data_IF_265329358822
#
_entry.id   IF_265329358822
#
_cell.length_a   1.000
_cell.length_b   1.000
_cell.length_c   1.000
_cell.angle_alpha   90.00
_cell.angle_beta   90.00
_cell.angle_gamma   90.00
#
_symmetry.space_group_name_H-M   'P 1'
#
loop_
_entity.id
_entity.type
_entity.pdbx_description
1 polymer ?
#
# COMPACT_ATOMS: atom_id res chain seq x y z
N UNK A 1 3.37 -5.36 -13.74
CA UNK A 1 3.06 -5.06 -12.76
C UNK A 1 3.46 -4.05 -12.34
N UNK A 2 2.69 -2.78 -11.79
CA UNK A 2 3.29 -1.38 -11.13
C UNK A 2 4.11 -1.36 -9.68
N UNK A 3 5.27 -0.79 -9.43
CA UNK A 3 5.82 -0.60 -8.97
C UNK A 3 5.63 0.11 -7.57
N UNK A 4 5.73 -0.30 -6.36
CA UNK A 4 5.50 0.08 -5.22
C UNK A 4 6.01 1.77 -5.22
N UNK A 5 4.84 2.83 -5.13
CA UNK A 5 5.30 3.84 -4.52
C UNK A 5 4.64 4.35 -3.39
N UNK A 6 5.64 5.01 -2.38
CA UNK A 6 5.11 5.47 -1.22
C UNK A 6 4.70 6.72 -0.79
N UNK A 7 5.60 7.59 -1.11
CA UNK A 7 5.25 8.92 -0.29
C UNK A 7 6.80 9.49 -1.56
N UNK A 8 6.23 9.82 -2.92
CA UNK A 8 6.45 10.78 -3.79
C UNK A 8 5.93 12.14 -4.10
N UNK A 9 6.11 13.37 -3.95
CA UNK A 9 5.44 14.90 -3.81
C UNK A 9 5.71 14.99 -5.41
N UNK A 10 4.59 15.65 -6.19
CA UNK A 10 4.32 15.79 -7.76
C UNK A 10 5.69 16.59 -8.21
N UNK A 11 6.97 17.40 -7.43
CA UNK A 11 7.80 18.36 -8.03
C UNK A 11 8.92 17.29 -8.52
N UNK A 12 9.25 16.33 -7.89
CA UNK A 12 10.33 15.36 -7.89
C UNK A 12 9.72 14.77 -9.02
N UNK A 13 8.65 14.41 -9.64
CA UNK A 13 8.47 13.72 -11.28
C UNK A 13 9.42 15.00 -12.12
N UNK A 14 9.85 14.13 -13.04
CA UNK A 14 10.00 14.46 -14.09
C UNK A 14 8.58 14.83 -15.31
N UNK A 15 8.87 16.10 -16.57
CA UNK A 15 7.73 16.13 -17.23
C UNK A 15 7.93 15.52 -18.36
N UNK A 16 7.35 14.53 -18.99
CA UNK A 16 7.26 14.35 -20.13
C UNK A 16 5.85 15.01 -21.50
N UNK A 17 6.30 14.62 -22.96
CA UNK A 17 5.09 14.87 -23.51
C UNK A 17 3.43 14.07 -23.50
N UNK A 18 2.57 15.16 -23.05
CA UNK A 18 1.58 14.01 -22.83
C UNK A 18 1.23 13.12 -23.90
N UNK A 19 0.68 11.56 -23.38
CA UNK A 19 0.31 10.57 -24.24
C UNK A 19 -1.24 10.94 -24.31
N UNK A 20 -1.51 11.81 -25.33
CA UNK A 20 -3.54 12.08 -25.21
C UNK A 20 -3.59 11.86 -26.93
N UNK A 21 -3.19 10.51 -27.48
CA UNK A 21 -3.27 10.66 -28.97
C UNK A 21 -4.76 11.08 -29.57
N UNK A 22 -4.56 11.66 -30.75
CA UNK A 22 -6.16 12.67 -31.82
C UNK A 22 -6.22 13.64 -31.17
N UNK A 23 -5.79 13.85 -30.15
CA UNK A 23 -5.90 15.48 -29.99
C UNK A 23 -5.06 16.52 -30.10
N UNK A 24 -5.85 18.09 -30.51
CA UNK A 24 -4.95 18.80 -30.65
C UNK A 24 -4.94 19.99 -29.51
N UNK A 25 -3.41 20.58 -29.33
CA UNK A 25 -3.43 21.08 -28.32
C UNK A 25 -2.03 20.74 -27.61
N UNK A 26 -1.01 21.85 -26.81
CA UNK A 26 -0.09 21.24 -26.28
C UNK A 26 -0.38 21.02 -24.93
N UNK A 27 0.29 19.78 -24.48
CA UNK A 27 -0.05 19.26 -22.60
C UNK A 27 1.46 18.74 -22.27
N UNK A 28 1.72 18.25 -20.70
CA UNK A 28 2.98 18.07 -20.55
C UNK A 28 2.13 16.90 -19.72
N UNK A 29 2.98 15.74 -18.91
CA UNK A 29 2.41 14.63 -17.90
C UNK A 29 4.12 14.81 -16.85
N UNK A 30 2.91 14.25 -15.92
CA UNK A 30 4.68 13.27 -15.01
C UNK A 30 4.05 12.07 -14.44
N UNK A 31 4.76 11.07 -14.59
CA UNK A 31 4.13 9.88 -14.66
C UNK A 31 4.03 9.40 -13.66
N UNK A 32 3.04 9.18 -12.62
CA UNK A 32 3.26 8.73 -11.03
C UNK A 32 3.40 7.57 -10.71
N UNK A 33 2.85 6.85 -11.63
CA UNK A 33 2.92 5.10 -11.45
C UNK A 33 2.62 4.80 -12.31
N UNK A 34 3.73 3.85 -13.53
CA UNK A 34 3.19 3.13 -14.95
C UNK A 34 3.67 1.74 -14.48
N UNK A 35 2.59 1.00 -15.36
CA UNK A 35 2.76 -0.88 -15.79
C UNK A 35 3.33 -0.97 -17.29
N UNK A 36 4.97 -0.96 -16.98
CA UNK A 36 5.25 -1.46 -18.16
C UNK A 36 4.90 -2.52 -19.50
N UNK A 37 4.04 -3.41 -18.55
CA UNK A 37 3.31 -4.52 -18.88
C UNK A 37 2.46 -4.66 -19.38
N UNK A 38 1.36 -3.49 -19.23
CA UNK A 38 -0.02 -3.44 -19.96
C UNK A 38 -0.47 -1.78 -20.37
N UNK A 39 0.08 -1.41 -20.01
CA UNK A 39 -0.12 0.34 -20.03
C UNK A 39 -0.96 1.00 -18.96
N UNK A 40 -1.33 0.46 -18.16
CA UNK A 40 -1.81 0.71 -16.64
C UNK A 40 -0.68 2.03 -16.41
N UNK A 41 -1.41 3.33 -16.21
CA UNK A 41 -0.37 4.40 -14.86
C UNK A 41 -1.83 5.27 -14.93
N UNK A 42 -1.00 6.20 -13.69
CA UNK A 42 -1.89 7.38 -13.01
C UNK A 42 -0.96 8.12 -13.06
N UNK A 43 -1.23 9.62 -13.87
CA UNK A 43 -0.71 11.13 -14.61
C UNK A 43 -0.84 11.85 -13.69
N UNK A 44 -0.58 12.91 -13.78
CA UNK A 44 -0.72 14.21 -13.84
C UNK A 44 -0.44 14.96 -15.49
N UNK A 45 -1.69 15.33 -15.43
CA UNK A 45 -1.43 16.39 -16.91
C UNK A 45 -2.06 17.74 -16.48
N UNK A 46 -0.68 18.69 -17.42
CA UNK A 46 -0.92 19.89 -17.65
C UNK A 46 -1.27 20.81 -18.64
N UNK A 47 -2.25 21.05 -18.84
CA UNK A 47 -2.73 21.62 -20.62
C UNK A 47 -1.78 23.07 -20.76
N UNK A 48 -1.01 23.61 -21.69
CA UNK A 48 -0.43 24.81 -22.21
C UNK A 48 -1.10 25.08 -23.01
N UNK A 49 -1.90 24.91 -23.56
CA UNK A 49 -3.19 25.57 -24.72
C UNK A 49 -4.63 25.12 -24.26
N UNK A 50 -5.68 25.39 -25.12
CA UNK A 50 -6.59 24.94 -25.09
C UNK A 50 -6.47 23.88 -25.97
N UNK A 51 -6.94 22.24 -25.24
CA UNK A 51 -6.40 21.12 -25.81
C UNK A 51 -8.05 20.53 -26.03
N UNK A 52 -8.18 19.81 -26.86
CA UNK A 52 -9.53 19.13 -27.44
C UNK A 52 -9.01 17.79 -28.34
N UNK A 53 -10.17 17.02 -28.21
CA UNK A 53 -10.42 15.38 -29.11
C UNK A 53 -11.86 15.63 -29.68
N UNK A 54 -12.01 14.98 -30.73
CA UNK A 54 -13.23 14.37 -30.97
C UNK A 54 -14.08 13.27 -30.08
N UNK A 55 -15.01 12.96 -30.63
CA UNK A 55 -15.37 11.68 -29.92
C UNK A 55 -14.83 10.39 -30.89
N UNK A 56 -14.90 9.53 -29.84
CA UNK A 56 -13.67 7.75 -30.22
C UNK A 56 -13.62 7.24 -29.05
N UNK A 57 -13.14 6.01 -29.37
CA UNK A 57 -13.04 4.89 -28.77
C UNK A 57 -11.49 4.38 -27.81
N UNK A 58 -11.93 4.89 -26.51
CA UNK A 58 -10.45 4.38 -25.52
C UNK A 58 -9.63 3.08 -25.30
N UNK A 59 -8.62 3.04 -25.82
CA UNK A 59 -8.18 1.55 -25.71
C UNK A 59 -7.88 0.97 -24.24
N UNK A 60 -7.76 2.09 -23.95
CA UNK A 60 -7.60 1.39 -21.86
C UNK A 60 -8.90 2.10 -21.28
N UNK A 61 -9.55 1.59 -19.74
CA UNK A 61 -10.29 2.36 -19.07
C UNK A 61 -9.52 3.54 -18.53
N UNK A 62 -10.53 4.74 -18.80
CA UNK A 62 -9.68 6.24 -18.50
C UNK A 62 -10.56 7.36 -17.73
N UNK A 63 -9.86 7.45 -16.67
CA UNK A 63 -10.36 8.62 -15.84
C UNK A 63 -9.54 10.11 -16.02
N UNK A 64 -10.50 10.67 -15.75
CA UNK A 64 -9.56 12.28 -15.56
C UNK A 64 -10.48 12.94 -14.27
N UNK A 65 -9.54 13.59 -13.73
CA UNK A 65 -10.35 14.23 -12.12
C UNK A 65 -9.50 15.83 -12.39
N UNK A 66 -10.23 16.84 -12.21
CA UNK A 66 -9.87 18.29 -12.64
C UNK A 66 -9.67 18.65 -11.18
N UNK A 67 -7.95 19.08 -11.40
CA UNK A 67 -7.22 19.39 -9.79
C UNK A 67 -7.80 20.97 -9.85
N UNK A 68 -7.36 21.54 -10.68
CA UNK A 68 -7.63 23.07 -11.48
C UNK A 68 -8.06 23.04 -13.35
N UNK A 69 -8.11 24.76 -12.96
CA UNK A 69 -9.38 24.87 -14.45
C UNK A 69 -10.38 24.40 -15.07
N UNK A 70 -10.66 23.73 -15.87
CA UNK A 70 -11.91 23.20 -16.47
C UNK A 70 -12.12 22.62 -17.85
N UNK A 71 -12.84 21.39 -17.78
CA UNK A 71 -13.09 20.67 -18.68
C UNK A 71 -14.09 20.93 -19.24
N UNK A 72 -14.69 20.33 -20.96
CA UNK A 72 -15.75 20.19 -21.49
C UNK A 72 -16.30 18.84 -21.64
N UNK A 73 -16.89 18.48 -21.45
CA UNK A 73 -17.67 16.59 -22.10
C UNK A 73 -19.25 17.00 -22.59
N UNK A 74 -19.21 16.70 -23.74
CA UNK A 74 -20.65 16.32 -24.14
C UNK A 74 -21.16 17.79 -24.12
N UNK A 75 -20.63 18.52 -24.41
CA UNK A 75 -21.18 20.17 -24.01
C UNK A 75 -21.23 21.12 -22.93
N UNK A 76 -21.11 20.10 -21.56
CA UNK A 76 -20.92 20.40 -20.53
C UNK A 76 -19.97 20.75 -19.90
N UNK A 77 -19.54 21.97 -19.64
CA UNK A 77 -18.53 22.35 -18.72
C UNK A 77 -18.48 22.49 -17.49
N UNK A 78 -17.41 21.93 -16.91
CA UNK A 78 -17.04 21.12 -15.07
C UNK A 78 -15.95 21.93 -14.81
N UNK A 79 -15.64 22.83 -13.72
CA UNK A 79 -14.40 23.28 -13.17
C UNK A 79 -13.91 22.09 -12.31
N UNK A 80 -13.09 22.51 -11.42
CA UNK A 80 -12.40 21.71 -10.19
C UNK A 80 -13.05 20.91 -9.76
N UNK A 81 -12.55 19.69 -9.22
CA UNK A 81 -13.82 18.12 -8.62
C UNK A 81 -14.59 18.00 -9.88
N UNK A 82 -14.55 18.10 -10.87
CA UNK A 82 -14.98 17.50 -12.62
C UNK A 82 -14.20 16.23 -12.75
N UNK A 83 -14.63 15.10 -12.51
CA UNK A 83 -14.85 13.41 -12.65
C UNK A 83 -15.38 13.55 -14.23
N UNK A 84 -14.75 12.63 -14.98
CA UNK A 84 -14.78 11.50 -16.18
C UNK A 84 -14.10 10.11 -16.12
N UNK A 85 -15.30 9.32 -15.94
CA UNK A 85 -14.88 8.25 -16.72
C UNK A 85 -15.33 7.72 -17.92
N UNK A 86 -14.12 6.69 -18.59
CA UNK A 86 -14.56 6.69 -19.83
C UNK A 86 -14.11 4.97 -20.38
N UNK A 87 -15.13 3.76 -19.82
CA UNK A 87 -14.52 2.71 -20.18
C UNK A 87 -14.07 2.34 -21.58
N UNK A 88 -13.07 1.24 -21.46
CA UNK A 88 -12.30 0.81 -22.63
C UNK A 88 -13.69 0.23 -23.38
N UNK A 89 -13.30 0.56 -24.71
CA UNK A 89 -14.09 0.08 -26.05
C UNK A 89 -15.55 0.43 -25.81
N UNK A 90 -15.96 1.77 -25.05
CA UNK A 90 -16.86 2.41 -25.15
C UNK A 90 -17.21 3.50 -25.79
N UNK A 91 -18.02 4.04 -26.95
CA UNK A 91 -17.94 5.63 -27.38
C UNK A 91 -18.07 6.66 -26.78
N UNK A 92 -16.86 7.52 -26.26
CA UNK A 92 -17.08 8.95 -26.05
C UNK A 92 -16.86 9.71 -26.87
N UNK A 93 -17.68 11.11 -26.42
CA UNK A 93 -17.79 12.22 -26.80
C UNK A 93 -16.43 13.08 -27.21
N UNK A 94 -16.52 14.24 -27.73
CA UNK A 94 -15.83 15.10 -27.03
C UNK A 94 -14.83 15.37 -26.26
N UNK A 95 -13.86 15.95 -25.46
CA UNK A 95 -13.87 15.78 -24.35
C UNK A 95 -12.37 17.28 -24.92
N UNK A 96 -12.70 18.60 -24.15
CA UNK A 96 -11.85 19.50 -23.84
C UNK A 96 -10.97 19.88 -23.11
N UNK A 97 -10.16 20.71 -23.03
CA UNK A 97 -9.75 21.02 -21.51
C UNK A 97 -8.74 22.18 -21.90
N UNK A 98 -9.24 23.59 -20.99
CA UNK A 98 -8.64 24.68 -21.16
C UNK A 98 -7.64 25.22 -21.11
N UNK A 99 -6.93 26.00 -21.41
CA UNK A 99 -5.28 26.61 -20.87
C UNK A 99 -5.20 26.42 -19.71
N UNK A 100 -4.07 26.01 -19.22
CA UNK A 100 -3.94 26.43 -17.87
C UNK A 100 -4.72 25.39 -16.91
N UNK A 101 -5.44 24.45 -17.37
CA UNK A 101 -6.24 23.10 -17.18
C UNK A 101 -4.73 22.09 -16.80
N UNK A 102 -5.30 21.80 -15.17
CA UNK A 102 -4.52 20.74 -14.18
C UNK A 102 -5.50 18.90 -14.50
N UNK A 103 -4.86 18.18 -14.19
CA UNK A 103 -5.50 16.92 -14.24
C UNK A 103 -5.24 15.80 -13.70
N UNK A 104 -5.28 15.08 -13.07
CA UNK A 104 -4.84 13.43 -12.92
C UNK A 104 -5.60 12.48 -13.93
N UNK A 105 -4.96 11.79 -14.53
CA UNK A 105 -5.56 11.32 -15.32
C UNK A 105 -4.66 9.59 -15.32
N UNK A 106 -5.98 9.15 -15.02
CA UNK A 106 -5.40 7.77 -15.33
C UNK A 106 -5.83 6.71 -16.10
N UNK A 107 -4.80 5.53 -16.71
CA UNK A 107 -5.66 4.29 -17.68
C UNK A 107 -5.42 3.11 -17.14
N UNK A 108 -6.49 2.26 -17.11
CA UNK A 108 -6.20 1.43 -17.04
C UNK A 108 -6.54 -0.02 -17.77
N UNK A 109 -6.12 -1.34 -18.33
CA UNK A 109 -5.93 -2.42 -19.16
C UNK A 109 -5.79 -2.16 -20.01
N UNK A 110 -4.73 -1.42 -20.41
CA UNK A 110 -4.39 -0.43 -22.31
C UNK A 110 -3.39 0.52 -22.48
N UNK A 111 -3.03 0.42 -23.06
CA UNK A 111 -2.23 1.57 -23.51
C UNK A 111 -3.23 3.13 -24.28
N UNK A 112 -2.30 3.72 -24.56
CA UNK A 112 -2.69 5.28 -25.15
C UNK A 112 -3.67 5.33 -26.15
N UNK A 113 -3.54 3.85 -26.68
CA UNK A 113 -4.68 4.12 -28.23
C UNK A 113 -5.93 4.78 -28.14
N UNK A 114 -6.26 5.43 -29.46
CA UNK A 114 -7.69 5.99 -29.33
C UNK A 114 -8.19 5.97 -31.15
N UNK A 115 -9.34 5.44 -30.79
CA UNK A 115 -9.99 4.67 -32.42
C UNK A 115 -11.09 6.12 -32.55
N UNK A 116 -10.85 7.42 -33.41
CA UNK A 116 -11.68 8.48 -33.62
C UNK A 116 -13.17 7.72 -34.35
N UNK A 117 -14.16 8.18 -34.06
CA UNK A 117 -15.70 7.76 -34.96
C UNK A 117 -16.17 8.86 -34.60
N UNK A 118 -17.26 8.85 -35.89
CA UNK A 118 -18.20 9.96 -36.34
C UNK A 118 -19.30 10.17 -35.65
N UNK A 119 -19.86 9.41 -34.62
CA UNK A 119 -20.48 9.40 -33.78
C UNK A 119 -20.49 8.53 -32.29
N UNK A 120 -21.46 8.82 -31.19
CA UNK A 120 -21.73 8.03 -30.19
C UNK A 120 -22.96 6.91 -30.88
N UNK A 121 -22.72 6.67 -31.61
CA UNK A 121 -23.64 5.57 -32.55
C UNK A 121 -22.77 4.85 -33.03
N UNK A 122 -21.32 4.92 -32.87
CA UNK A 122 -20.33 3.82 -32.88
C UNK A 122 -20.44 2.30 -32.24
N UNK A 123 -20.21 1.17 -32.66
CA UNK A 123 -20.64 0.10 -31.89
C UNK A 123 -19.78 0.06 -31.17
N UNK A 124 -19.63 -0.70 -29.55
CA UNK A 124 -18.55 -1.33 -28.29
C UNK A 124 -18.06 -2.06 -29.28
N UNK A 125 -17.03 -1.83 -28.65
CA UNK A 125 -16.19 -3.13 -29.05
C UNK A 125 -17.35 -4.82 -28.07
N UNK A 126 -16.58 -5.45 -28.43
CA UNK A 126 -16.86 -6.63 -27.47
C UNK A 126 -16.46 -6.90 -26.29
N UNK A 127 -17.32 -7.14 -25.33
CA UNK A 127 -17.06 -7.78 -24.04
C UNK A 127 -16.82 -6.16 -23.05
N UNK A 128 -16.81 -4.67 -23.84
CA UNK A 128 -17.07 -3.60 -23.26
C UNK A 128 -18.29 -3.52 -22.53
N UNK A 129 -17.97 -3.01 -21.35
CA UNK A 129 -18.78 -3.07 -19.80
C UNK A 129 -19.11 -1.28 -19.36
N UNK A 130 -19.59 -1.31 -18.53
CA UNK A 130 -20.44 0.23 -17.96
C UNK A 130 -20.44 1.30 -19.18
N UNK A 131 -21.11 2.39 -18.53
CA UNK A 131 -21.53 4.07 -19.63
C UNK A 131 -20.02 5.12 -18.83
N UNK A 132 -20.08 6.19 -19.65
CA UNK A 132 -19.49 7.21 -19.40
C UNK A 132 -20.22 7.52 -18.52
N UNK A 133 -19.40 8.07 -17.04
CA UNK A 133 -19.64 8.44 -15.84
C UNK A 133 -19.28 10.24 -15.83
N UNK A 134 -20.10 11.32 -15.72
CA UNK A 134 -19.50 12.36 -15.50
C UNK A 134 -19.86 13.07 -14.70
N UNK A 135 -19.59 14.04 -13.41
CA UNK A 135 -19.81 14.10 -12.15
C UNK A 135 -18.82 15.66 -12.07
N UNK A 136 -19.75 16.10 -10.95
CA UNK A 136 -19.30 17.68 -10.57
C UNK A 136 -19.20 17.37 -9.00
N UNK A 137 -17.76 16.27 -8.63
CA UNK A 137 -17.56 15.94 -7.21
C UNK A 137 -17.60 17.45 -6.14
N UNK A 138 -17.80 18.58 -6.57
CA UNK A 138 -17.63 19.45 -5.58
C UNK A 138 -19.15 19.83 -5.21
N UNK A 139 -20.44 19.55 -6.16
CA UNK A 139 -21.67 19.31 -6.36
C UNK A 139 -22.40 18.27 -5.23
N UNK A 140 -21.47 17.14 -4.88
CA UNK A 140 -21.87 16.07 -4.21
C UNK A 140 -21.61 16.46 -3.02
N UNK A 141 -22.50 15.10 -2.07
CA UNK A 141 -22.80 15.72 -0.54
C UNK A 141 -21.06 14.50 0.05
N UNK A 142 -21.06 14.48 1.05
CA UNK A 142 -19.64 13.44 1.95
C UNK A 142 -20.78 12.41 2.77
N UNK A 143 -20.72 11.51 2.35
CA UNK A 143 -21.40 10.65 3.66
C UNK A 143 -20.24 9.84 4.47
N UNK A 144 -20.49 9.25 5.52
CA UNK A 144 -19.94 9.42 6.60
C UNK A 144 -19.91 7.79 6.40
N UNK A 145 -18.00 7.33 6.54
CA UNK A 145 -18.02 6.11 6.45
C UNK A 145 -18.41 5.21 7.39
N UNK A 146 -19.35 3.99 6.76
CA UNK A 146 -20.27 3.74 8.29
C UNK A 146 -19.67 2.36 8.81
N UNK A 147 -17.79 2.07 8.80
CA UNK A 147 -17.30 1.44 9.26
C UNK A 147 -17.03 1.07 10.80
N UNK A 148 -17.86 0.36 11.19
CA UNK A 148 -17.20 -0.31 13.17
C UNK A 148 -15.42 0.08 12.67
N UNK A 149 -14.84 0.30 13.87
CA UNK A 149 -13.30 -0.16 14.55
C UNK A 149 -12.81 1.70 14.89
N UNK A 150 -12.62 2.42 13.46
CA UNK A 150 -12.01 3.53 13.17
C UNK A 150 -12.41 4.59 14.15
N UNK A 151 -12.04 5.68 14.72
CA UNK A 151 -12.28 6.60 14.72
C UNK A 151 -13.63 7.02 13.80
N UNK A 152 -14.90 7.85 14.40
CA UNK A 152 -15.45 8.69 13.64
C UNK A 152 -14.75 9.88 12.94
N UNK A 153 -14.81 10.25 11.60
CA UNK A 153 -14.30 11.80 11.29
C UNK A 153 -13.98 11.32 9.94
N UNK A 154 -14.09 10.08 9.03
CA UNK A 154 -13.97 10.05 8.01
C UNK A 154 -14.89 9.81 7.16
N UNK A 155 -14.89 10.64 6.07
CA UNK A 155 -15.93 10.80 5.04
C UNK A 155 -15.50 10.44 3.42
N UNK A 156 -16.80 9.81 2.61
CA UNK A 156 -16.55 9.29 1.49
C UNK A 156 -17.33 9.91 0.42
N UNK A 157 -16.74 9.90 -0.90
CA UNK A 157 -17.61 10.25 -2.18
C UNK A 157 -16.90 9.24 -3.40
N UNK A 158 -18.26 8.49 -3.51
CA UNK A 158 -18.26 7.42 -4.56
C UNK A 158 -17.93 8.06 -5.88
N UNK A 159 -16.78 8.22 -6.78
CA UNK A 159 -17.23 8.56 -8.31
C UNK A 159 -17.16 7.32 -9.23
N UNK A 160 -17.07 6.58 -8.75
CA UNK A 160 -16.76 5.22 -10.07
C UNK A 160 -16.91 4.04 -9.02
N UNK A 161 -17.70 3.18 -8.95
CA UNK A 161 -17.67 1.92 -8.63
C UNK A 161 -18.01 0.38 -9.56
N UNK A 162 -17.06 0.12 -9.76
CA UNK A 162 -17.30 -1.65 -11.17
C UNK A 162 -17.93 -2.66 -10.13
N UNK A 163 -19.44 -2.59 -10.45
CA UNK A 163 -19.65 -3.94 -9.13
C UNK A 163 -19.89 -5.87 -9.84
N UNK A 164 -18.73 -5.53 -11.17
CA UNK A 164 -18.24 -6.76 -11.17
C UNK A 164 -16.44 -7.36 -10.62
N UNK A 165 -16.20 -5.63 -10.68
CA UNK A 165 -14.58 -6.19 -10.25
C UNK A 165 -15.05 -5.82 -8.72
N UNK A 166 -15.25 -5.24 -8.37
CA UNK A 166 -14.83 -4.02 -7.18
C UNK A 166 -14.39 -3.12 -7.40
N UNK A 167 -13.70 -2.43 -8.77
CA UNK A 167 -12.84 -1.45 -8.55
C UNK A 167 -13.31 0.03 -8.55
N UNK A 168 -13.06 0.47 -8.21
CA UNK A 168 -13.73 2.24 -6.97
C UNK A 168 -12.51 3.25 -7.15
N UNK A 169 -13.05 4.52 -7.64
CA UNK A 169 -12.65 5.51 -7.66
C UNK A 169 -13.29 6.50 -6.23
N UNK A 170 -12.98 6.95 -5.58
CA UNK A 170 -13.57 7.27 -4.54
C UNK A 170 -12.33 8.82 -4.09
N UNK A 171 -13.00 10.08 -3.99
CA UNK A 171 -12.83 11.34 -2.63
C UNK A 171 -12.82 10.42 -1.40
N UNK A 172 -12.04 10.53 -0.35
CA UNK A 172 -11.94 10.12 0.99
C UNK A 172 -11.32 11.47 1.76
N UNK A 173 -12.57 11.78 2.90
CA UNK A 173 -11.30 12.79 3.76
C UNK A 173 -11.82 12.54 4.95
N UNK A 174 -10.16 12.83 5.74
CA UNK A 174 -10.11 12.78 7.19
C UNK A 174 -10.78 13.71 7.62
N UNK A 175 -11.39 14.20 8.85
CA UNK A 175 -11.25 15.49 9.42
C UNK A 175 -10.33 15.65 10.04
N UNK A 176 -9.79 16.80 10.54
CA UNK A 176 -8.59 17.22 11.15
C UNK A 176 -8.90 16.24 12.86
N UNK A 177 -7.64 16.25 13.16
CA UNK A 177 -7.57 15.48 14.08
C UNK A 177 -7.82 14.35 14.17
N UNK A 178 -8.23 13.46 12.62
CA UNK A 178 -8.72 12.13 12.89
C UNK A 178 -7.76 11.18 12.81
N UNK A 179 -7.48 10.43 13.30
CA UNK A 179 -6.28 9.13 13.71
C UNK A 179 -6.54 7.85 13.89
N UNK A 180 -5.46 7.04 13.34
CA UNK A 180 -5.84 6.02 13.56
C UNK A 180 -4.23 5.03 14.50
N UNK A 181 -4.37 4.26 14.99
CA UNK A 181 -3.50 3.60 15.60
C UNK A 181 -3.37 2.19 14.74
N UNK A 182 -4.02 1.92 14.37
CA UNK A 182 -3.46 0.66 13.51
C UNK A 182 -2.43 0.14 12.11
N UNK A 183 -2.26 -0.77 12.31
CA UNK A 183 -1.53 -0.84 10.62
C UNK A 183 -2.17 -1.50 9.40
N UNK A 184 -2.90 -0.98 9.07
CA UNK A 184 -3.53 -1.24 7.66
C UNK A 184 -2.95 -1.86 6.75
N UNK A 185 -3.48 -3.30 6.17
CA UNK A 185 -3.41 -3.40 4.86
C UNK A 185 -4.61 -4.64 3.97
N UNK A 186 -4.64 -4.41 2.63
CA UNK A 186 -5.49 -4.98 2.09
C UNK A 186 -5.68 -6.08 1.21
N UNK A 187 -6.28 -6.44 0.90
CA UNK A 187 -6.17 -7.50 -0.47
C UNK A 187 -6.50 -7.10 -1.88
N UNK A 188 -6.05 -5.40 -2.03
CA UNK A 188 -6.55 -5.23 -3.15
C UNK A 188 -5.20 -4.05 -3.45
N UNK A 189 -4.57 -3.36 -4.22
CA UNK A 189 -3.87 -2.15 -4.47
C UNK A 189 -4.76 -1.13 -3.34
N UNK A 190 -4.04 -0.02 -3.25
CA UNK A 190 -4.50 1.30 -2.96
C UNK A 190 -3.65 2.05 -3.67
N UNK A 191 -3.94 3.52 -4.26
CA UNK A 191 -3.44 4.67 -4.96
C UNK A 191 -4.00 5.84 -4.48
N UNK A 192 -3.00 7.22 -3.58
CA UNK A 192 -4.07 7.93 -3.69
C UNK A 192 -3.10 9.16 -3.88
N UNK A 193 -3.80 10.11 -4.41
CA UNK A 193 -2.86 11.61 -4.53
C UNK A 193 -3.53 12.55 -3.58
N UNK A 194 -3.21 13.70 -2.74
CA UNK A 194 -3.53 14.52 -1.66
C UNK A 194 -4.07 15.48 -2.85
N UNK A 195 -5.30 15.75 -2.17
CA UNK A 195 -5.88 16.96 -2.82
C UNK A 195 -5.89 18.19 -2.10
N UNK A 196 -6.20 17.99 -0.92
CA UNK A 196 -6.52 18.76 0.27
C UNK A 196 -5.60 18.31 1.23
N UNK A 197 -5.36 19.50 2.39
CA UNK A 197 -4.73 19.34 3.67
C UNK A 197 -3.51 18.84 3.45
N UNK A 198 -3.14 18.29 5.37
CA UNK A 198 -1.94 17.28 5.01
C UNK A 198 -2.11 15.89 5.68
N UNK A 199 -1.49 14.62 6.12
CA UNK A 199 -1.46 13.79 7.01
C UNK A 199 -0.16 12.90 7.15
N UNK A 200 0.08 12.80 8.61
CA UNK A 200 1.30 12.42 9.34
C UNK A 200 0.94 10.61 9.25
N UNK A 201 2.24 10.03 8.80
CA UNK A 201 2.08 8.57 9.06
C UNK A 201 3.36 7.81 9.04
N UNK A 202 3.54 6.45 9.17
CA UNK A 202 4.82 6.16 9.60
C UNK A 202 5.99 6.24 8.22
N UNK A 203 5.56 6.55 7.21
CA UNK A 203 6.36 6.13 5.88
C UNK A 203 6.72 8.25 5.52
N UNK A 204 5.46 9.19 6.10
CA UNK A 204 5.56 10.29 5.03
C UNK A 204 4.46 11.15 6.20
N UNK A 205 4.47 12.23 4.89
CA UNK A 205 3.94 13.76 5.32
C UNK A 205 2.77 13.08 3.95
N UNK A 206 1.85 13.08 3.68
CA UNK A 206 0.83 13.42 2.83
C UNK A 206 0.57 14.22 3.02
N UNK A 207 1.28 15.55 2.12
CA UNK A 207 0.57 16.97 1.47
C UNK A 207 0.03 17.05 0.26
N UNK A 208 -0.76 18.21 -0.07
CA UNK A 208 -1.05 18.53 -1.10
C UNK A 208 0.26 18.03 -2.10
N UNK A 209 -0.51 17.26 -3.16
CA UNK A 209 0.41 16.91 -4.33
C UNK A 209 1.01 15.42 -4.31
N UNK A 210 0.77 14.93 -3.06
CA UNK A 210 1.65 13.53 -2.85
C UNK A 210 0.78 12.50 -3.23
N UNK A 211 2.02 11.79 -4.38
CA UNK A 211 0.60 10.29 -4.25
C UNK A 211 1.96 9.31 -4.12
N UNK A 212 0.70 8.12 -3.93
CA UNK A 212 1.58 6.78 -3.27
C UNK A 212 0.40 5.46 -4.51
N UNK A 213 1.22 4.59 -4.58
CA UNK A 213 0.52 3.30 -5.66
C UNK A 213 1.27 2.06 -4.39
N UNK A 214 0.12 1.42 -3.41
CA UNK A 214 0.62 0.32 -2.93
C UNK A 214 -0.05 -1.01 -3.29
N UNK A 215 1.06 -1.61 -4.10
CA UNK A 215 0.65 -2.62 -4.19
C UNK A 215 -0.20 -3.84 -2.98
N UNK A 216 -1.19 -4.88 -3.46
CA UNK A 216 -2.06 -5.40 -2.55
C UNK A 216 -0.74 -5.78 -1.47
N UNK A 217 -1.50 -5.83 0.33
CA UNK A 217 -0.75 -6.26 1.52
C UNK A 217 0.63 -5.51 1.57
N UNK A 218 0.64 -4.00 1.07
CA UNK A 218 1.41 -3.54 1.82
C UNK A 218 1.26 -2.71 2.66
N UNK A 219 1.69 -3.12 4.40
CA UNK A 219 1.46 -2.48 5.19
C UNK A 219 1.54 -0.78 5.01
N UNK A 220 0.75 -0.12 6.01
CA UNK A 220 0.77 1.25 6.07
C UNK A 220 0.12 1.64 7.51
N UNK A 221 0.09 3.03 7.95
CA UNK A 221 -0.41 3.94 8.96
C UNK A 221 0.88 3.65 9.75
N UNK A 222 0.60 4.08 10.89
CA UNK A 222 -0.50 4.78 11.61
C UNK A 222 -0.32 6.38 11.38
N UNK A 223 -2.07 7.21 11.04
CA UNK A 223 -2.53 7.95 10.61
C UNK A 223 -3.01 9.06 11.43
N UNK A 224 -2.60 10.12 11.22
CA UNK A 224 -3.02 11.21 11.93
C UNK A 224 -3.53 12.47 11.18
N UNK A 225 -4.62 12.42 10.64
CA UNK A 225 -4.44 13.71 9.88
C UNK A 225 -4.51 15.77 10.82
N UNK A 226 -3.58 16.57 10.40
CA UNK A 226 -3.50 17.21 10.75
C UNK A 226 -4.49 18.50 10.15
N UNK A 227 -3.95 20.03 11.34
CA UNK A 227 -4.72 21.47 10.37
C UNK A 227 -5.73 21.38 9.19
N UNK A 228 -7.08 21.58 8.79
CA UNK A 228 -8.09 21.33 8.10
C UNK A 228 -8.20 20.02 7.35
N UNK A 229 -7.61 18.83 7.77
CA UNK A 229 -7.42 17.88 7.25
C UNK A 229 -6.93 17.09 6.08
N UNK A 230 -7.17 16.16 5.87
CA UNK A 230 -6.70 16.01 4.40
C UNK A 230 -7.81 14.77 3.73
N UNK A 231 -7.48 15.73 2.25
CA UNK A 231 -8.57 14.74 0.98
C UNK A 231 -7.98 14.05 0.02
N UNK A 232 -7.96 13.20 -0.10
CA UNK A 232 -7.50 12.13 -1.59
C UNK A 232 -8.87 11.83 -2.38
N UNK A 233 -7.95 11.65 -3.47
CA UNK A 233 -8.75 11.12 -5.06
C UNK A 233 -7.73 9.79 -5.13
N UNK A 234 -8.79 8.80 -4.11
CA UNK A 234 -8.08 7.38 -4.16
C UNK A 234 -8.64 6.30 -5.05
N UNK A 235 -8.00 5.20 -5.54
CA UNK A 235 -8.87 4.06 -5.71
C UNK A 235 -8.00 2.66 -5.88
N UNK A 236 -9.13 1.67 -5.67
CA UNK A 236 -8.31 0.50 -5.33
C UNK A 236 -9.26 -0.76 -6.24
N UNK A 237 -8.30 -1.53 -6.88
CA UNK A 237 -8.67 -2.60 -7.57
C UNK A 237 -9.63 -3.69 -7.23
N UNK A 238 -10.28 -3.28 -5.84
CA UNK A 238 -11.10 -4.32 -5.41
C UNK A 238 -11.48 -4.01 -3.94
N UNK A 239 -12.41 -4.86 -3.17
CA UNK A 239 -12.82 -4.03 -1.85
C UNK A 239 -11.79 -3.84 -0.88
N UNK A 240 -12.16 -2.60 -0.33
CA UNK A 240 -10.80 -2.73 0.71
C UNK A 240 -11.13 -2.82 1.86
N UNK A 241 -10.90 -4.39 2.46
CA UNK A 241 -10.46 -4.78 3.69
C UNK A 241 -9.36 -4.51 4.28
N UNK A 242 -9.56 -4.15 5.48
CA UNK A 242 -8.92 -3.50 6.24
C UNK A 242 -8.50 -4.65 7.14
N UNK A 243 -7.23 -5.47 6.90
CA UNK A 243 -6.39 -6.01 7.97
C UNK A 243 -5.85 -5.25 8.81
N UNK A 244 -5.65 -5.97 10.01
CA UNK A 244 -4.03 -5.38 11.12
C UNK A 244 -3.28 -5.78 11.09
N UNK A 245 -2.01 -5.12 11.07
CA UNK A 245 -0.72 -5.55 11.78
C UNK A 245 -0.54 -5.84 13.29
N UNK A 246 -0.67 -6.74 14.20
CA UNK A 246 0.07 -6.48 15.57
C UNK A 246 0.86 -6.62 15.87
N UNK A 247 1.76 -6.27 16.85
CA UNK A 247 2.89 -6.68 17.76
C UNK A 247 4.13 -6.73 16.38
N UNK A 248 4.52 -5.71 15.66
CA UNK A 248 5.30 -5.52 14.57
C UNK A 248 6.47 -5.45 15.09
N UNK A 249 7.91 -6.40 14.47
CA UNK A 249 8.93 -5.93 14.90
C UNK A 249 9.77 -6.82 13.81
N UNK A 250 10.88 -5.95 13.03
CA UNK A 250 11.71 -6.25 12.11
C UNK A 250 13.11 -6.15 12.77
N UNK A 251 13.95 -7.23 12.37
CA UNK A 251 15.58 -7.00 12.96
C UNK A 251 16.44 -7.52 12.06
N UNK A 252 17.22 -6.93 11.01
CA UNK A 252 18.07 -6.97 10.24
C UNK A 252 19.49 -6.48 10.27
N UNK A 253 20.76 -7.03 9.83
CA UNK A 253 21.94 -7.09 10.27
C UNK A 253 22.85 -7.61 9.34
N UNK A 254 24.12 -7.65 9.24
CA UNK A 254 24.95 -8.08 8.89
C UNK A 254 26.46 -7.81 8.78
N UNK A 255 27.71 -8.82 8.25
CA UNK A 255 28.67 -7.99 8.28
C UNK A 255 29.10 -7.93 6.82
N UNK A 256 29.67 -6.16 6.95
CA UNK A 256 29.66 -5.60 5.92
C UNK A 256 31.04 -5.52 5.34
N UNK A 257 31.61 -6.23 4.35
CA UNK A 257 32.71 -6.86 3.61
C UNK A 257 33.29 -5.96 2.88
N UNK A 258 34.08 -4.88 3.18
CA UNK A 258 34.36 -3.82 2.05
C UNK A 258 35.27 -2.82 2.85
N UNK A 259 35.91 -1.71 2.45
CA UNK A 259 36.45 -0.96 2.85
C UNK A 259 35.80 -0.03 4.14
N UNK A 260 35.92 -0.48 5.20
CA UNK A 260 35.70 0.49 6.58
C UNK A 260 36.98 1.26 6.60
N UNK A 261 36.62 2.32 7.90
CA UNK A 261 38.05 2.48 7.72
C UNK A 261 39.29 1.57 8.15
N UNK A 262 39.96 1.56 7.57
CA UNK A 262 40.92 0.65 8.15
C UNK A 262 40.84 -0.76 7.15
N UNK A 263 41.83 -1.74 6.98
CA UNK A 263 41.51 -3.20 5.89
C UNK A 263 40.42 -4.15 6.86
N UNK A 264 39.17 -3.02 7.19
CA UNK A 264 38.68 -3.61 8.33
C UNK A 264 37.13 -3.87 7.72
N UNK A 265 36.74 -5.22 8.16
CA UNK A 265 34.50 -5.68 8.25
C UNK A 265 34.25 -4.63 9.33
N UNK A 266 33.26 -4.21 8.86
CA UNK A 266 31.95 -3.62 9.83
C UNK A 266 31.39 -4.46 10.21
N UNK A 267 31.28 -5.17 11.72
CA UNK A 267 29.29 -5.84 11.94
C UNK A 267 28.80 -4.52 11.84
N UNK A 268 27.30 -4.79 11.97
CA UNK A 268 26.18 -3.83 11.67
C UNK A 268 25.08 -4.42 12.20
N UNK A 269 23.82 -4.29 12.92
CA UNK A 269 22.93 -4.51 13.00
C UNK A 269 22.01 -3.14 13.42
N UNK A 270 20.65 -3.23 12.62
CA UNK A 270 19.43 -2.23 13.06
C UNK A 270 18.45 -3.32 13.32
N UNK A 271 17.16 -2.77 14.38
CA UNK A 271 16.50 -3.14 14.57
C UNK A 271 15.00 -2.17 14.85
N UNK A 272 13.91 -2.45 14.02
CA UNK A 272 13.17 -1.34 14.05
C UNK A 272 12.61 -0.77 15.43
N UNK A 273 13.08 -1.41 16.49
CA UNK A 273 13.13 -0.61 18.03
C UNK A 273 14.17 0.05 17.60
N UNK A 274 15.78 0.12 17.74
CA UNK A 274 16.82 0.94 17.17
C UNK A 274 16.87 2.00 16.25
N UNK A 275 16.00 1.78 15.33
CA UNK A 275 15.74 3.05 14.28
C UNK A 275 14.67 3.68 14.51
N UNK A 276 13.38 3.41 15.38
CA UNK A 276 12.42 4.80 15.83
C UNK A 276 13.35 4.97 17.39
N UNK A 277 13.93 4.67 17.89
CA UNK A 277 14.74 5.39 18.31
C UNK A 277 15.24 6.61 18.29
N UNK A 278 15.04 8.08 18.64
CA UNK A 278 15.38 9.45 18.47
C UNK A 278 14.02 9.68 16.95
N UNK A 279 13.73 9.31 16.55
CA UNK A 279 12.69 10.00 15.90
C UNK A 279 11.71 11.19 16.78
N UNK A 280 11.89 12.39 15.61
CA UNK A 280 11.40 13.23 16.59
C UNK A 280 10.27 13.74 15.22
N UNK A 281 9.57 12.79 14.70
CA UNK A 281 9.31 13.36 13.89
C UNK A 281 7.57 13.67 13.71
N UNK A 282 7.25 12.79 14.83
CA UNK A 282 5.61 12.62 15.53
C UNK A 282 5.61 13.64 16.29
N UNK A 283 5.01 14.75 16.43
CA UNK A 283 4.49 15.48 17.50
C UNK A 283 3.92 15.08 18.76
N UNK A 284 3.95 15.99 20.01
CA UNK A 284 3.33 15.64 21.01
C UNK A 284 2.00 15.23 20.51
N UNK A 285 1.26 16.17 19.89
CA UNK A 285 0.15 15.78 19.82
C UNK A 285 -0.63 14.67 18.70
N UNK A 286 0.51 14.40 17.80
CA UNK A 286 -0.01 13.33 16.89
C UNK A 286 0.34 12.00 17.77
N UNK A 287 0.57 12.06 19.18
CA UNK A 287 1.01 10.76 19.79
C UNK A 287 -0.25 11.30 21.03
N UNK A 288 -0.78 12.15 21.09
CA UNK A 288 -1.81 12.19 22.06
C UNK A 288 -3.20 11.42 20.80
N UNK A 289 -3.27 11.94 20.08
CA UNK A 289 -4.35 11.39 18.69
C UNK A 289 -4.14 9.93 18.46
N UNK A 290 -3.31 9.26 18.29
CA UNK A 290 -3.25 7.95 18.13
C UNK A 290 -3.47 7.23 19.24
N UNK A 291 -2.41 7.83 20.81
CA UNK A 291 -3.38 7.45 22.18
C UNK A 291 -5.41 7.36 22.47
N UNK A 292 -5.74 8.61 22.17
CA UNK A 292 -7.27 8.48 21.90
C UNK A 292 -7.63 7.40 20.79
N UNK A 293 -6.98 7.09 20.03
CA UNK A 293 -7.34 6.47 18.84
C UNK A 293 -7.53 4.55 19.51
N UNK A 294 -6.20 4.29 20.18
CA UNK A 294 -6.42 2.96 20.69
C UNK A 294 -7.30 3.18 21.87
N UNK A 295 -7.62 4.28 22.65
CA UNK A 295 -9.00 4.23 23.59
C UNK A 295 -10.29 4.08 23.35
N UNK A 296 -10.41 4.64 22.28
CA UNK A 296 -11.62 4.67 21.39
C UNK A 296 -12.09 3.30 20.85
N UNK A 297 -10.86 2.42 20.65
CA UNK A 297 -11.20 1.18 20.35
C UNK A 297 -11.51 0.10 21.45
N UNK A 298 -11.04 0.42 22.22
CA UNK A 298 -10.77 -0.31 23.09
C UNK A 298 -12.67 -0.16 24.17
N UNK A 299 -13.09 1.14 24.15
CA UNK A 299 -14.42 1.27 24.32
C UNK A 299 -15.55 0.57 23.57
N UNK A 300 -15.15 0.04 22.27
CA UNK A 300 -15.94 -0.40 21.71
C UNK A 300 -15.34 -1.97 21.72
N UNK A 301 -14.82 -2.68 22.21
CA UNK A 301 -14.40 -3.58 23.03
C UNK A 301 -13.54 -4.56 22.21
N UNK A 302 -12.98 -3.78 21.45
CA UNK A 302 -11.72 -4.54 20.52
C UNK A 302 -10.81 -4.52 21.50
N UNK A 303 -9.95 -6.18 20.80
CA UNK A 303 -9.00 -6.80 21.92
C UNK A 303 -7.51 -6.05 21.58
N UNK A 304 -7.28 -5.07 20.83
CA UNK A 304 -5.82 -4.63 20.22
C UNK A 304 -4.70 -4.56 21.15
N UNK A 305 -3.90 -5.07 20.75
CA UNK A 305 -2.27 -5.06 21.25
C UNK A 305 -1.95 -3.49 21.90
N UNK A 306 -1.23 -3.28 22.77
CA UNK A 306 -0.65 -2.58 23.15
C UNK A 306 -0.02 -1.84 21.65
N UNK A 307 -0.10 -0.44 21.22
CA UNK A 307 0.54 0.04 20.84
C UNK A 307 1.65 1.31 21.56
N UNK A 308 2.77 0.90 20.55
CA UNK A 308 4.25 2.11 21.47
C UNK A 308 4.61 2.76 20.21
N UNK A 309 4.59 4.26 20.41
CA UNK A 309 5.80 4.51 19.50
C UNK A 309 6.60 4.04 19.27
N UNK A 310 7.43 4.40 17.86
CA UNK A 310 8.18 3.11 17.32
C UNK A 310 9.74 3.42 18.26
N UNK A 311 10.40 2.25 18.11
CA UNK A 311 11.53 2.43 19.53
C UNK A 311 11.26 2.35 20.78
N UNK A 312 10.39 2.64 21.39
CA UNK A 312 9.59 3.01 22.64
C UNK A 312 8.84 1.92 23.24
N UNK A 313 8.90 1.45 25.12
CA UNK A 313 8.36 0.67 25.26
C UNK A 313 9.50 -1.12 25.20
N UNK A 314 9.03 -1.78 25.51
CA UNK A 314 9.79 -3.71 25.12
C UNK A 314 10.10 -2.82 23.47
N UNK A 315 11.31 -3.88 23.45
CA UNK A 315 12.48 -4.45 22.38
C UNK A 315 11.56 -5.79 22.13
N UNK A 316 10.37 -5.63 21.67
CA UNK A 316 9.78 -7.08 20.50
C UNK A 316 11.17 -7.53 20.18
N UNK A 317 12.42 -7.18 19.01
CA UNK A 317 12.99 -8.16 18.51
C UNK A 317 14.19 -8.88 19.63
N UNK A 318 13.80 -8.43 20.83
CA UNK A 318 15.33 -9.00 21.42
C UNK A 318 14.42 -10.20 22.38
N UNK A 319 13.09 -9.88 22.81
CA UNK A 319 12.05 -10.41 23.43
C UNK A 319 11.48 -12.01 22.49
N UNK A 320 12.12 -11.69 20.56
CA UNK A 320 11.78 -12.93 19.77
C UNK A 320 13.07 -13.56 19.75
N UNK A 321 14.36 -12.77 20.18
CA UNK A 321 15.46 -14.04 20.34
C UNK A 321 15.49 -14.10 21.65
N UNK A 322 15.22 -13.60 22.63
CA UNK A 322 15.21 -14.56 23.85
C UNK A 322 14.57 -15.78 23.85
N UNK A 323 13.27 -15.90 23.21
CA UNK A 323 12.38 -16.78 23.28
C UNK A 323 13.14 -17.93 22.15
N UNK A 324 13.70 -17.47 21.21
CA UNK A 324 14.11 -18.60 20.55
C UNK A 324 15.77 -19.23 21.17
N UNK A 325 16.37 -18.04 21.53
CA UNK A 325 17.38 -19.08 22.36
C UNK A 325 17.01 -20.02 23.77
N UNK A 326 16.06 -19.50 24.52
CA UNK A 326 15.34 -20.37 25.55
C UNK A 326 14.67 -21.63 24.84
N UNK A 327 14.44 -21.63 23.90
CA UNK A 327 13.77 -22.53 23.12
C UNK A 327 15.04 -23.58 22.59
N UNK A 328 15.95 -22.81 21.83
CA UNK A 328 17.33 -23.59 21.64
C UNK A 328 17.60 -24.48 22.29
N UNK A 329 18.01 -23.81 24.04
CA UNK A 329 18.37 -24.67 25.08
C UNK A 329 17.55 -25.55 26.03
N UNK A 330 16.24 -25.32 25.77
CA UNK A 330 15.02 -26.18 25.86
C UNK A 330 15.33 -28.12 24.80
N UNK A 331 15.98 -27.59 23.89
CA UNK A 331 16.08 -28.24 22.98
C UNK A 331 17.68 -29.08 22.97
N UNK A 332 18.56 -28.17 23.45
CA UNK A 332 19.94 -28.94 23.76
C UNK A 332 20.20 -29.62 24.82
N UNK A 333 19.32 -30.41 25.48
CA UNK A 333 19.51 -31.62 26.53
C UNK A 333 19.86 -30.82 27.70
N UNK A 334 19.15 -31.38 29.01
CA UNK A 334 19.75 -31.65 30.23
C UNK A 334 20.82 -32.74 29.82
N UNK A 335 22.09 -32.79 29.58
CA UNK A 335 23.20 -33.75 29.52
C UNK A 335 23.22 -34.25 31.42
N UNK A 336 22.66 -35.20 31.44
CA UNK A 336 22.51 -36.05 32.85
C UNK A 336 24.09 -36.05 33.45
N UNK A 337 24.71 -34.92 34.45
CA UNK A 337 25.47 -34.99 35.27
C UNK A 337 24.74 -36.30 36.61
N UNK A 338 24.92 -38.08 36.21
CA UNK A 338 25.84 -38.83 36.49
C UNK A 338 26.86 -39.35 36.60
N UNK A 339 27.57 -39.30 37.70
CA UNK A 339 28.82 -40.28 38.22
C UNK A 339 28.52 -41.53 37.85
N UNK A 340 29.67 -42.12 37.05
CA UNK A 340 30.64 -43.11 37.40
C UNK A 340 30.50 -44.06 38.22
N UNK A 341 29.95 -45.57 38.16
CA UNK A 341 30.27 -46.46 38.89
C UNK A 341 30.46 -47.93 37.94
N UNK A 342 31.65 -48.65 37.86
CA UNK A 342 31.30 -49.89 38.12
C UNK A 342 31.94 -50.65 36.48
N UNK A 343 33.02 -51.17 36.53
CA UNK A 343 33.56 -52.59 35.52
C UNK A 343 32.52 -53.22 34.86
N UNK A 344 33.16 -53.69 34.13
CA UNK A 344 33.97 -55.28 33.96
C UNK A 344 33.69 -55.45 32.55
N UNK A 345 34.79 -56.21 31.67
CA UNK A 345 35.27 -57.05 30.61
C UNK A 345 33.85 -57.95 29.75
N UNK A 346 34.65 -57.83 28.34
CA UNK A 346 34.70 -58.59 27.79
C UNK A 346 33.63 -59.71 26.98
N UNK A 347 33.04 -59.88 25.83
CA UNK A 347 32.47 -60.57 25.17
C UNK A 347 32.13 -60.76 23.93
N UNK A 348 33.10 -60.69 22.34
CA UNK A 348 32.03 -60.99 21.55
C UNK A 348 30.81 -61.85 20.94
N UNK A 349 29.71 -61.12 20.06
CA UNK A 349 29.67 -61.44 19.09
C UNK A 349 28.67 -60.81 17.89
N UNK A 350 29.16 -61.32 17.03
CA UNK A 350 28.45 -60.37 16.14
C UNK A 350 26.55 -61.03 15.47
N UNK A 351 25.95 -59.96 15.49
CA UNK A 351 24.57 -60.25 15.02
C UNK A 351 24.39 -58.57 14.09
N UNK A 352 23.72 -59.08 12.71
CA UNK A 352 23.43 -58.23 12.28
C UNK A 352 21.61 -58.25 12.30
N UNK A 353 21.28 -57.01 12.78
CA UNK A 353 20.35 -55.99 12.76
C UNK A 353 20.03 -54.63 12.06
N UNK A 354 19.89 -54.35 10.82
CA UNK A 354 19.51 -53.22 10.76
C UNK A 354 18.51 -52.54 11.22
N UNK A 355 18.84 -51.71 12.33
CA UNK A 355 17.89 -50.44 13.07
C UNK A 355 17.95 -49.55 11.97
N UNK A 356 17.08 -49.13 11.25
CA UNK A 356 16.99 -47.84 10.64
C UNK A 356 16.79 -46.91 11.50
N UNK A 357 17.55 -46.25 12.30
CA UNK A 357 16.98 -45.00 12.66
C UNK A 357 16.68 -43.86 12.32
N UNK A 358 15.34 -44.16 12.07
CA UNK A 358 14.83 -42.96 11.69
C UNK A 358 14.83 -41.46 12.97
N UNK A 359 15.65 -40.99 12.96
CA UNK A 359 15.32 -40.26 13.43
C UNK A 359 14.52 -38.47 13.15
N UNK A 360 13.12 -39.73 12.86
CA UNK A 360 12.05 -38.60 12.81
C UNK A 360 12.67 -37.32 13.74
N UNK A 361 13.02 -36.04 12.69
CA UNK A 361 13.36 -34.77 13.04
C UNK A 361 11.91 -34.21 13.39
N UNK A 362 10.83 -34.49 14.17
CA UNK A 362 10.12 -33.90 15.28
C UNK A 362 11.05 -33.20 15.64
N UNK A 363 11.36 -31.68 14.92
CA UNK A 363 11.96 -30.52 15.85
C UNK A 363 10.41 -30.07 16.81
N UNK A 364 10.46 -29.86 18.09
CA UNK A 364 9.90 -29.28 18.71
C UNK A 364 8.94 -28.01 18.01
N UNK A 365 7.75 -27.87 17.74
CA UNK A 365 7.51 -26.48 16.83
C UNK A 365 7.82 -25.58 17.95
N UNK A 366 8.69 -24.36 17.53
CA UNK A 366 8.47 -23.00 18.02
C UNK A 366 7.33 -22.68 17.78
N UNK A 367 6.44 -21.94 19.10
CA UNK A 367 5.88 -21.35 18.89
C UNK A 367 5.81 -20.32 18.45
N UNK A 368 5.82 -19.94 17.21
CA UNK A 368 5.95 -18.46 16.76
C UNK A 368 4.79 -17.68 16.53
N UNK A 369 3.40 -18.47 16.84
CA UNK A 369 2.41 -18.22 16.37
C UNK A 369 1.22 -19.29 15.38
N UNK A 370 0.97 -19.17 14.41
CA UNK A 370 1.02 -20.32 13.04
C UNK A 370 2.23 -20.95 12.76
N UNK A 371 2.31 -22.17 11.71
CA UNK A 371 3.45 -22.35 11.01
C UNK A 371 3.58 -21.07 9.77
N UNK A 372 4.43 -20.84 9.44
CA UNK A 372 4.63 -19.93 8.31
C UNK A 372 4.01 -20.54 7.17
N UNK A 373 4.08 -21.96 6.72
CA UNK A 373 3.54 -22.30 5.92
C UNK A 373 2.00 -21.99 5.62
N UNK A 374 1.39 -22.24 6.92
CA UNK A 374 0.31 -22.06 6.89
C UNK A 374 -0.16 -20.43 7.04
N UNK A 375 0.33 -19.43 7.58
CA UNK A 375 0.39 -17.92 7.25
C UNK A 375 0.35 -17.73 5.17
N UNK A 376 0.57 -18.65 4.84
CA UNK A 376 0.54 -18.72 2.93
C UNK A 376 -0.12 -19.40 2.43
N UNK A 377 -1.01 -19.05 1.54
CA UNK A 377 -2.57 -19.69 0.95
C UNK A 377 -1.20 -20.44 0.23
N UNK A 378 -1.65 -21.77 -0.65
CA UNK A 378 -0.91 -22.36 -1.21
C UNK A 378 -0.72 -22.30 -2.59
N UNK A 379 -1.13 -21.22 -3.76
CA UNK A 379 -1.42 -20.45 -4.78
C UNK A 379 -0.15 -19.53 -4.39
N UNK A 380 0.01 -18.77 -3.10
CA UNK A 380 1.30 -18.20 -3.04
C UNK A 380 2.39 -18.77 -3.29
N UNK A 381 2.67 -20.12 -3.14
CA UNK A 381 4.40 -20.48 -3.39
C UNK A 381 4.33 -20.65 -4.60
N UNK A 382 3.26 -20.20 -5.49
CA UNK A 382 3.77 -20.92 -6.98
C UNK A 382 3.54 -19.59 -7.96
N UNK A 383 3.46 -18.31 -7.45
CA UNK A 383 3.46 -17.22 -8.21
C UNK A 383 4.44 -16.55 -7.43
N UNK A 384 5.16 -15.79 -8.32
CA UNK A 384 6.24 -14.94 -7.67
C UNK A 384 5.90 -13.23 -7.67
N UNK A 385 4.49 -12.91 -7.71
CA UNK A 385 3.88 -11.52 -7.65
C UNK A 385 3.17 -11.86 -6.50
N UNK A 386 4.31 -11.33 -5.42
CA UNK A 386 3.12 -10.85 -4.42
C UNK A 386 2.18 -9.61 -3.97
N UNK A 387 2.44 -8.82 -4.71
CA UNK A 387 1.93 -7.65 -4.83
C UNK A 387 0.57 -7.70 -5.75
N UNK A 388 0.21 -8.92 -6.39
CA UNK A 388 -1.11 -9.31 -7.20
C UNK A 388 -2.38 -9.22 -6.00
N UNK A 389 -3.17 -8.34 -6.35
CA UNK A 389 -4.63 -7.83 -5.81
C UNK A 389 -5.25 -9.49 -6.03
N UNK A 390 -5.93 -10.03 -4.84
CA UNK A 390 -7.06 -11.04 -4.61
C UNK A 390 -8.53 -11.21 -4.35
N UNK A 391 -9.38 -11.69 -4.77
CA UNK A 391 -10.56 -12.16 -4.35
C UNK A 391 -10.09 -12.92 -3.04
N UNK A 392 -11.22 -12.04 -1.33
CA UNK A 392 -11.17 -12.62 -0.08
C UNK A 392 -12.30 -12.38 0.19
N UNK A 393 -12.87 -12.66 1.22
CA UNK A 393 -14.17 -12.74 1.48
C UNK A 393 -14.01 -12.85 3.12
N UNK A 394 -14.92 -12.58 3.82
CA UNK A 394 -15.17 -12.57 5.37
C UNK A 394 -14.83 -14.34 5.96
N UNK A 395 -14.23 -14.43 6.55
CA UNK A 395 -13.67 -15.81 6.79
C UNK A 395 -12.46 -16.87 6.36
N UNK A 396 -12.21 -16.23 5.14
CA UNK A 396 -10.41 -16.67 4.51
C UNK A 396 -9.89 -16.34 5.13
N UNK A 397 -8.26 -17.50 5.49
CA UNK A 397 -7.30 -16.73 5.93
C UNK A 397 -6.54 -15.64 5.72
N UNK A 398 -6.30 -14.52 6.60
CA UNK A 398 -5.52 -13.20 6.45
C UNK A 398 -3.99 -13.26 6.31
N UNK A 399 -3.29 -13.35 5.10
CA UNK A 399 -1.80 -13.76 4.68
C UNK A 399 -0.86 -12.64 5.71
N UNK A 400 0.20 -13.31 5.41
CA UNK A 400 1.04 -12.18 5.77
C UNK A 400 1.02 -10.91 5.32
N UNK A 401 1.88 -9.80 5.62
CA UNK A 401 1.73 -8.57 5.31
C UNK A 401 3.18 -8.30 4.27
N UNK A 402 2.97 -7.74 3.18
CA UNK A 402 4.59 -7.32 2.67
C UNK A 402 5.11 -5.66 3.35
N UNK A 403 6.35 -6.15 3.54
CA UNK A 403 7.18 -5.32 4.45
C UNK A 403 7.66 -4.36 3.13
N UNK A 404 7.11 -3.30 2.60
CA UNK A 404 8.07 -2.60 1.58
C UNK A 404 9.61 -2.59 2.16
N UNK A 405 10.80 -3.08 1.97
CA UNK A 405 12.07 -2.66 2.28
C UNK A 405 12.28 -0.82 1.41
N UNK A 406 12.66 0.14 2.27
CA UNK A 406 12.59 0.97 2.33
C UNK A 406 11.99 2.02 0.74
N UNK A 407 10.97 2.49 1.07
CA UNK A 407 9.92 3.20 0.05
C UNK A 407 10.77 4.30 -0.59
N UNK A 408 10.63 4.41 -2.17
CA UNK A 408 11.11 5.31 -2.78
C UNK A 408 10.11 6.34 -2.73
N UNK A 409 11.19 7.32 -2.03
CA UNK A 409 10.80 8.71 -1.23
C UNK A 409 11.60 9.75 -1.95
N UNK A 410 11.01 10.96 -2.21
CA UNK A 410 11.23 12.29 -2.85
C UNK A 410 12.41 12.48 -2.27
N UNK A 411 13.94 12.81 -2.79
CA UNK A 411 15.17 13.40 -1.86
C UNK A 411 14.36 15.03 -1.40
N UNK A 412 14.26 15.34 -1.81
CA UNK A 412 13.67 17.00 -1.40
C UNK A 412 13.02 17.00 0.37
N UNK A 413 12.32 15.96 0.41
CA UNK A 413 12.04 15.81 1.41
C UNK A 413 12.25 14.98 2.85
N UNK A 414 13.95 14.99 2.77
CA UNK A 414 14.76 14.52 3.63
C UNK A 414 15.00 13.44 3.73
N UNK A 415 16.29 13.22 4.96
CA UNK A 415 16.11 12.05 5.98
C UNK A 415 15.01 11.09 5.88
N UNK A 416 15.07 9.58 5.78
CA UNK A 416 14.15 8.87 6.66
C UNK A 416 14.66 8.77 7.90
N UNK A 417 14.29 8.76 8.90
CA UNK A 417 14.39 8.26 10.72
C UNK A 417 14.04 6.75 10.79
N UNK A 418 13.22 6.26 9.95
CA UNK A 418 12.88 4.40 9.94
C UNK A 418 12.02 4.49 10.63
N UNK A 419 10.76 5.54 11.06
CA UNK A 419 9.27 5.38 11.38
C UNK A 419 8.53 5.00 10.31
N UNK A 420 7.55 4.05 11.11
CA UNK A 420 7.23 2.59 10.10
C UNK A 420 7.44 0.94 9.86
N UNK A 421 8.32 0.96 10.07
CA UNK A 421 9.42 -0.33 9.66
C UNK A 421 8.82 -1.66 11.08
#
# INVERSE_FOLDING_TARGET
MRPHVEVIHEDDYIWHAAELVGGEGRASERRLSADEEDGSCSLRVDFHTDWGRGPGIHHATTEFYVLEGSMTYGGRRIGAGGYLYLPKGVPADAVTFAEGTRTLHYREYGDAGFDPVESLNAPRWEGAREDVIVLDSAAMNWDAVPNPGPMPGMFIKYLHVDPVTCFYTRLVHAQEGWADHRLAHHPCYEEAYTVQGLMEYNFGTLDLGTYFFRPARVKHGHFTSLEGGATWLLRSDGELYNWYTENEWMRWGGEAINWGPGDGRMRWSQSAHDLGRGSTRRSERDRELLGASLDYARQQGAVDSEWFPPGHGPDKSLLAIAKAMDAARLQGGHGDHHHDHGDHDHGDDHDDHGGHHDHGDRHPALEWGADPAKLEHAHERESHNWGQGRAWKPGDPVPAPIVSSLPVRSRSRGRWDGDGL
#
